data_IF_030969283636
#
_entry.id   IF_030969283636
#
_cell.length_a   1.000
_cell.length_b   1.000
_cell.length_c   1.000
_cell.angle_alpha   90.00
_cell.angle_beta   90.00
_cell.angle_gamma   90.00
#
_symmetry.space_group_name_H-M   'P 1'
#
loop_
_entity.id
_entity.type
_entity.pdbx_description
1 polymer ?
#
# COMPACT_ATOMS: atom_id res chain seq x y z
N UNK A 1 -29.67 -13.17 -15.81
CA UNK A 1 -28.53 -13.20 -15.39
C UNK A 1 -27.76 -11.43 -15.94
N UNK A 2 -28.11 -11.46 -14.33
CA UNK A 2 -27.03 -9.72 -13.42
C UNK A 2 -25.88 -10.00 -13.71
N UNK A 3 -24.68 -9.95 -14.51
CA UNK A 3 -23.46 -9.97 -14.53
C UNK A 3 -23.27 -8.99 -13.21
N UNK A 4 -22.80 -9.10 -12.02
CA UNK A 4 -22.24 -7.87 -11.12
C UNK A 4 -20.84 -8.04 -11.66
N UNK A 5 -20.83 -6.71 -12.63
CA UNK A 5 -19.56 -5.86 -12.51
C UNK A 5 -19.13 -5.41 -11.29
N UNK A 6 -18.30 -6.11 -10.33
CA UNK A 6 -18.00 -5.46 -9.07
C UNK A 6 -16.53 -5.04 -10.03
N UNK A 7 -16.12 -3.38 -10.45
CA UNK A 7 -15.26 -3.16 -10.31
C UNK A 7 -14.79 -2.49 -9.53
N UNK A 8 -13.87 -2.97 -8.43
CA UNK A 8 -13.30 -2.67 -7.62
C UNK A 8 -12.10 -1.45 -7.52
N UNK A 9 -12.41 -0.37 -7.44
CA UNK A 9 -11.39 0.73 -7.23
C UNK A 9 -10.45 0.64 -6.48
N UNK A 10 -8.87 0.31 -6.95
CA UNK A 10 -7.92 0.04 -6.44
C UNK A 10 -7.77 1.65 -5.89
N UNK A 11 -7.63 2.04 -5.22
CA UNK A 11 -7.25 3.25 -4.66
C UNK A 11 -5.38 3.07 -4.05
N UNK A 12 -4.47 4.54 -4.70
CA UNK A 12 -3.26 4.96 -3.72
C UNK A 12 -3.34 5.27 -3.02
N UNK A 13 -2.79 4.78 -1.82
CA UNK A 13 -2.56 5.84 -0.27
C UNK A 13 -1.65 5.84 0.47
N UNK A 14 -1.19 6.91 0.88
CA UNK A 14 0.25 6.59 1.29
C UNK A 14 -0.08 6.99 2.79
N UNK A 15 0.62 6.15 3.77
CA UNK A 15 0.81 6.26 4.87
C UNK A 15 1.55 5.42 6.13
N UNK A 16 1.61 5.73 7.57
CA UNK A 16 2.98 5.25 8.05
C UNK A 16 2.60 4.91 9.28
N UNK A 17 3.32 3.96 10.20
CA UNK A 17 3.03 3.43 11.51
C UNK A 17 2.52 4.84 12.19
N UNK A 18 1.41 4.78 13.24
CA UNK A 18 1.51 5.93 13.82
C UNK A 18 2.03 5.68 14.92
N UNK A 19 2.74 7.13 15.46
CA UNK A 19 3.11 7.86 16.72
C UNK A 19 2.99 6.78 17.85
N UNK A 20 4.21 6.00 18.60
CA UNK A 20 4.15 5.27 19.18
C UNK A 20 3.86 3.61 19.09
N UNK A 21 3.59 3.46 17.77
CA UNK A 21 3.70 2.00 17.06
C UNK A 21 5.18 1.28 16.71
N UNK A 22 5.62 2.14 16.52
CA UNK A 22 7.00 1.68 15.64
C UNK A 22 7.66 2.06 16.96
N UNK A 23 9.50 1.94 16.90
CA UNK A 23 10.47 2.67 17.47
C UNK A 23 10.37 4.09 16.25
N UNK A 24 10.53 4.98 17.18
CA UNK A 24 10.60 6.83 16.08
C UNK A 24 11.44 6.44 14.88
N UNK A 25 12.26 5.76 14.89
CA UNK A 25 13.21 5.34 13.61
C UNK A 25 12.51 4.83 12.75
N UNK A 26 11.66 4.23 11.98
CA UNK A 26 10.84 3.20 11.22
C UNK A 26 9.53 4.11 11.08
N UNK A 27 9.52 5.13 11.14
CA UNK A 27 8.08 6.31 10.84
C UNK A 27 8.38 6.58 9.20
N UNK A 28 8.30 5.74 8.25
CA UNK A 28 8.70 6.15 7.25
C UNK A 28 7.08 5.99 6.15
N UNK A 29 7.24 6.71 4.68
CA UNK A 29 5.61 6.54 4.30
C UNK A 29 5.48 5.40 3.37
N UNK A 30 4.91 4.93 3.48
CA UNK A 30 4.69 3.72 2.31
C UNK A 30 3.55 3.99 1.62
N UNK A 31 3.58 3.37 0.56
CA UNK A 31 2.40 3.69 -0.23
C UNK A 31 1.63 2.33 -0.06
N UNK A 32 0.44 1.98 -0.58
CA UNK A 32 -0.67 0.91 -0.10
C UNK A 32 -1.36 1.30 -1.26
N UNK A 33 -2.08 -0.03 -1.93
CA UNK A 33 -2.53 -0.45 -3.02
C UNK A 33 -4.24 -1.19 -2.06
N UNK A 34 -4.69 0.10 -2.00
CA UNK A 34 -5.86 -0.56 -1.39
C UNK A 34 -7.25 -0.73 -2.18
N UNK A 35 -7.49 -2.09 -2.08
CA UNK A 35 -9.28 -2.18 -2.32
C UNK A 35 -10.34 -1.69 -1.66
N UNK A 36 -11.03 -0.41 -1.96
CA UNK A 36 -11.62 0.10 -1.19
C UNK A 36 -13.26 -0.49 -0.88
N UNK A 37 -13.26 -1.36 -1.86
CA UNK A 37 -13.98 -2.54 -0.88
C UNK A 37 -13.55 -3.66 0.27
N UNK A 38 -12.47 -3.69 0.01
CA UNK A 38 -11.95 -4.25 1.40
C UNK A 38 -12.18 -3.92 2.41
N UNK A 39 -12.20 -4.74 3.39
CA UNK A 39 -12.31 -4.46 5.01
C UNK A 39 -11.05 -5.07 5.82
N UNK A 40 -10.60 -5.55 4.57
CA UNK A 40 -9.06 -6.32 5.33
C UNK A 40 -8.13 -5.34 6.94
N UNK A 41 -8.09 -6.26 7.55
CA UNK A 41 -7.57 -5.76 9.16
C UNK A 41 -6.62 -5.12 8.96
N UNK A 42 -5.52 -5.85 7.83
CA UNK A 42 -3.99 -6.06 7.53
C UNK A 42 -4.14 -5.08 6.27
N UNK A 43 -3.03 -4.39 5.91
CA UNK A 43 -2.61 -3.64 4.21
C UNK A 43 -1.00 -3.62 4.43
N UNK A 44 -1.65 -4.13 2.69
CA UNK A 44 0.32 -4.47 2.47
C UNK A 44 0.38 -3.09 1.71
N UNK A 45 2.08 -2.98 1.96
CA UNK A 45 2.80 -1.41 1.53
C UNK A 45 3.63 -2.35 0.07
N UNK A 46 3.47 -1.54 -1.11
CA UNK A 46 4.42 -1.83 -2.32
C UNK A 46 5.68 -2.43 -1.80
N UNK A 47 5.81 -1.93 -0.32
CA UNK A 47 7.64 -2.94 -0.65
C UNK A 47 7.84 -4.09 0.23
N UNK A 48 6.60 -4.76 0.28
CA UNK A 48 5.87 -5.62 1.08
C UNK A 48 5.64 -6.00 2.46
N UNK A 49 5.89 -4.65 2.94
CA UNK A 49 5.37 -4.63 4.52
C UNK A 49 3.71 -4.56 4.82
N UNK A 50 3.61 -5.69 5.62
CA UNK A 50 2.19 -5.85 6.11
C UNK A 50 2.02 -5.34 7.37
N UNK A 51 0.98 -4.22 7.61
CA UNK A 51 0.88 -3.46 9.11
C UNK A 51 -0.72 -3.44 9.07
N UNK A 52 -0.87 -3.50 10.24
CA UNK A 52 -2.79 -3.26 10.78
C UNK A 52 -3.20 -2.13 10.33
N UNK A 53 -4.23 -2.44 10.41
CA UNK A 53 -5.15 -0.90 9.13
C UNK A 53 -5.18 0.00 10.18
N UNK A 54 -5.49 -0.55 11.46
CA UNK A 54 -5.53 0.83 12.50
C UNK A 54 -4.44 0.97 13.12
N UNK A 55 -3.24 0.83 13.13
CA UNK A 55 -2.09 0.91 13.23
C UNK A 55 -1.58 2.49 12.65
N UNK A 56 -1.84 2.58 11.16
CA UNK A 56 -2.02 3.32 9.93
C UNK A 56 -2.24 4.99 10.56
N UNK A 57 -1.67 5.43 10.37
CA UNK A 57 -1.38 7.29 10.11
C UNK A 57 -1.41 7.58 8.58
N UNK A 58 -2.31 7.54 8.14
CA UNK A 58 -3.14 7.94 7.15
C UNK A 58 -2.59 9.75 6.49
N UNK A 59 -1.50 9.69 5.43
CA UNK A 59 -0.92 10.90 4.95
C UNK A 59 -1.36 11.51 3.53
N UNK A 60 -1.23 12.75 3.24
CA UNK A 60 -1.36 13.16 1.91
C UNK A 60 -0.22 12.81 1.69
N UNK A 61 -0.02 12.60 0.15
CA UNK A 61 1.19 12.47 -0.81
C UNK A 61 2.42 13.36 -0.35
N UNK A 62 3.63 13.04 -0.52
CA UNK A 62 4.35 13.63 -0.56
C UNK A 62 4.62 14.76 1.20
N UNK A 63 3.67 13.78 1.84
CA UNK A 63 4.20 14.25 3.56
C UNK A 63 5.04 13.07 4.29
N UNK A 64 5.72 13.47 4.71
CA UNK A 64 7.11 12.57 5.66
C UNK A 64 8.23 11.82 4.64
N UNK A 65 8.88 11.60 5.77
CA UNK A 65 10.21 10.63 4.83
C UNK A 65 9.77 9.28 4.19
N UNK A 66 9.95 9.44 2.49
CA UNK A 66 8.80 8.41 1.69
C UNK A 66 10.24 6.84 2.28
N UNK A 67 9.47 5.36 2.12
CA UNK A 67 9.46 4.32 1.79
C UNK A 67 10.83 4.40 0.48
N UNK A 68 11.69 4.70 0.35
CA UNK A 68 12.37 4.48 -0.97
C UNK A 68 12.23 3.27 -2.11
N UNK A 69 12.08 1.88 -1.95
CA UNK A 69 11.63 0.89 -2.30
C UNK A 69 10.28 0.81 -2.35
N UNK A 70 9.06 1.65 -1.62
CA UNK A 70 8.03 2.21 -1.89
C UNK A 70 7.70 3.04 -3.45
N UNK A 71 8.90 3.62 -3.14
CA UNK A 71 8.95 4.70 -4.71
C UNK A 71 9.67 4.21 -5.87
N UNK A 72 10.06 2.73 -5.82
CA UNK A 72 11.02 2.46 -6.75
C UNK A 72 12.75 3.37 -6.73
N UNK A 73 12.64 3.75 -5.72
CA UNK A 73 14.10 4.28 -5.65
C UNK A 73 15.04 3.43 -5.04
N UNK A 74 15.03 2.48 -3.86
CA UNK A 74 15.60 1.30 -3.63
C UNK A 74 16.18 0.82 -5.24
N UNK A 75 17.60 0.79 -5.72
CA UNK A 75 18.11 0.30 -6.51
C UNK A 75 17.60 -1.33 -6.63
N UNK A 76 16.78 -1.46 -8.29
CA UNK A 76 16.20 -2.91 -8.26
C UNK A 76 16.44 -3.80 -7.34
N UNK A 77 15.01 -4.04 -7.12
CA UNK A 77 14.12 -5.25 -6.69
C UNK A 77 12.96 -5.08 -6.27
N UNK A 78 11.73 -4.84 -7.48
CA UNK A 78 10.50 -4.79 -7.68
C UNK A 78 10.32 -6.33 -7.47
N UNK A 79 9.56 -7.40 -7.41
CA UNK A 79 8.79 -8.27 -7.52
C UNK A 79 7.91 -7.78 -8.53
N UNK A 80 8.24 -7.43 -10.17
CA UNK A 80 6.77 -7.24 -11.31
C UNK A 80 5.56 -8.33 -10.78
N UNK A 81 4.77 -7.39 -10.04
CA UNK A 81 3.09 -7.94 -10.51
C UNK A 81 2.95 -8.49 -11.54
N UNK A 82 2.35 -10.03 -11.34
CA UNK A 82 2.68 -10.31 -12.42
C UNK A 82 1.36 -9.91 -13.68
N UNK A 83 1.08 -9.29 -14.55
CA UNK A 83 0.41 -8.77 -15.29
C UNK A 83 -0.40 -9.96 -15.28
N UNK A 84 -1.70 -9.65 -15.25
CA UNK A 84 -2.62 -10.74 -15.75
C UNK A 84 -2.81 -10.40 -17.54
N UNK A 85 -2.67 -12.17 -17.54
CA UNK A 85 -1.72 -12.28 -18.05
C UNK A 85 -2.90 -12.10 -19.42
N UNK A 86 -2.62 -11.48 -21.00
CA UNK A 86 -3.54 -11.32 -22.13
C UNK A 86 -4.63 -12.42 -22.06
N UNK A 87 -6.20 -11.54 -21.97
CA UNK A 87 -6.79 -12.50 -22.90
C UNK A 87 -6.92 -12.70 -24.09
N UNK A 88 -6.25 -13.92 -24.52
CA UNK A 88 -6.75 -14.72 -26.18
C UNK A 88 -7.75 -14.71 -26.78
#
# INVERSE_FOLDING_TARGET
MIIQDSMTANVLMTGRLAPGRAGESRRVAHVFEVDAASSSAEVLARCGESLPRTHIEWLAPGVGMPCESCLGLAGADLPRSPLSELGV
#
